data_IF_598852889814
#
_entry.id   IF_598852889814
#
_cell.length_a   1.000
_cell.length_b   1.000
_cell.length_c   1.000
_cell.angle_alpha   90.00
_cell.angle_beta   90.00
_cell.angle_gamma   90.00
#
_symmetry.space_group_name_H-M   'P 1'
#
loop_
_entity.id
_entity.type
_entity.pdbx_description
1 polymer ?
#
# COMPACT_ATOMS: atom_id res chain seq x y z
N UNK A 1 -3.97 -9.23 32.01
CA UNK A 1 -4.80 -8.31 33.11
C UNK A 1 -3.67 -6.83 32.97
N UNK A 2 -4.68 -5.91 32.55
CA UNK A 2 -3.69 -4.90 32.62
C UNK A 2 -2.69 -4.27 31.43
N UNK A 3 -3.01 -3.66 30.08
CA UNK A 3 -3.81 -2.50 29.93
C UNK A 3 -2.89 -1.74 31.46
N UNK A 4 -1.25 -1.43 31.01
CA UNK A 4 -0.54 -0.74 31.70
C UNK A 4 -1.02 0.22 30.50
N UNK A 5 -1.80 0.97 30.40
CA UNK A 5 -2.46 2.60 30.18
C UNK A 5 -1.68 3.71 29.00
N UNK A 6 -2.02 3.27 27.81
CA UNK A 6 -2.58 4.33 27.27
C UNK A 6 -2.13 6.10 27.63
N UNK A 7 -0.97 6.53 28.28
CA UNK A 7 -0.28 7.32 28.82
C UNK A 7 0.86 7.79 28.12
N UNK A 8 1.18 8.21 26.89
CA UNK A 8 1.16 9.50 26.61
C UNK A 8 0.35 9.97 25.45
N UNK A 9 -1.47 9.99 25.42
CA UNK A 9 -2.02 10.39 24.79
C UNK A 9 -1.61 12.03 24.93
N UNK A 10 -1.82 12.36 24.19
CA UNK A 10 -1.49 14.55 23.78
C UNK A 10 -0.15 14.75 24.08
N UNK A 11 1.09 13.98 23.04
CA UNK A 11 1.51 14.74 22.22
C UNK A 11 1.08 15.43 21.00
N UNK A 12 -0.51 15.50 21.45
CA UNK A 12 -1.36 16.00 19.92
C UNK A 12 -1.29 17.15 19.55
N UNK A 13 -0.45 16.79 18.41
CA UNK A 13 -0.87 17.76 16.80
C UNK A 13 -0.46 17.75 15.96
N UNK A 14 1.04 17.75 16.28
CA UNK A 14 2.15 17.59 15.10
C UNK A 14 2.73 15.96 14.65
N UNK A 15 2.48 15.88 14.81
CA UNK A 15 3.32 13.91 14.43
C UNK A 15 2.58 13.01 14.05
N UNK A 16 0.72 13.48 14.11
CA UNK A 16 -0.15 12.97 13.30
C UNK A 16 -0.08 13.53 12.12
N UNK A 17 -0.04 14.57 11.55
CA UNK A 17 0.47 15.25 10.35
C UNK A 17 1.79 14.78 9.60
N UNK A 18 2.65 14.07 10.37
CA UNK A 18 4.20 13.94 9.48
C UNK A 18 4.04 12.07 9.65
N UNK A 19 3.32 11.50 10.49
CA UNK A 19 3.09 10.38 10.13
C UNK A 19 1.88 9.68 9.34
N UNK A 20 0.75 11.00 8.93
CA UNK A 20 0.38 10.75 7.28
C UNK A 20 1.24 11.82 6.00
N UNK A 21 2.18 11.77 6.96
CA UNK A 21 3.51 12.59 5.75
C UNK A 21 4.10 11.50 5.27
N UNK A 22 4.46 10.22 6.08
CA UNK A 22 5.51 9.24 5.77
C UNK A 22 4.49 8.56 4.90
N UNK A 23 3.01 8.26 5.23
CA UNK A 23 2.51 7.18 4.55
C UNK A 23 1.27 7.81 3.22
N UNK A 24 2.42 8.23 2.11
CA UNK A 24 2.37 8.64 0.68
C UNK A 24 2.35 7.48 -0.08
N UNK A 25 1.94 6.61 0.04
CA UNK A 25 2.10 5.52 -1.15
C UNK A 25 1.39 6.08 -2.33
N UNK A 26 2.10 6.74 -2.83
CA UNK A 26 1.42 7.12 -4.58
C UNK A 26 1.57 6.10 -5.04
N UNK A 27 1.07 5.21 -5.39
CA UNK A 27 0.77 4.01 -6.66
C UNK A 27 0.49 4.86 -7.80
N UNK A 28 1.60 4.93 -8.93
CA UNK A 28 1.39 5.36 -10.11
C UNK A 28 1.06 4.08 -10.67
N UNK A 29 0.35 4.44 -11.81
CA UNK A 29 0.21 3.03 -12.50
C UNK A 29 0.53 3.55 -14.24
N UNK A 30 1.00 2.82 -15.03
CA UNK A 30 1.49 3.41 -16.62
C UNK A 30 0.23 3.61 -17.46
N UNK A 31 -0.38 4.57 -17.42
CA UNK A 31 -1.35 5.30 -18.02
C UNK A 31 -2.10 6.42 -17.45
N UNK A 32 -2.15 7.59 -18.14
CA UNK A 32 -2.77 8.71 -18.45
C UNK A 32 -2.64 9.84 -17.00
N UNK A 33 -2.06 9.03 -15.62
CA UNK A 33 -1.59 9.78 -14.48
C UNK A 33 -0.10 10.22 -14.07
N UNK A 34 0.62 9.01 -14.40
CA UNK A 34 2.60 9.58 -13.89
C UNK A 34 3.22 10.67 -14.16
N UNK A 35 2.72 12.20 -14.41
CA UNK A 35 3.04 13.15 -14.53
C UNK A 35 1.93 13.91 -12.96
N UNK A 36 1.18 13.16 -12.93
CA UNK A 36 0.79 14.10 -11.61
C UNK A 36 0.63 13.64 -10.18
N UNK A 37 1.05 11.99 -10.63
CA UNK A 37 1.84 11.36 -9.25
C UNK A 37 2.98 11.69 -9.14
N UNK A 38 4.46 11.89 -9.90
CA UNK A 38 5.24 12.54 -9.94
C UNK A 38 5.48 14.26 -9.63
N UNK A 39 4.11 14.66 -9.88
CA UNK A 39 4.60 16.08 -9.35
C UNK A 39 3.90 16.02 -7.98
N UNK A 40 3.30 15.19 -7.37
CA UNK A 40 2.72 15.32 -5.94
C UNK A 40 3.94 14.97 -5.13
N UNK A 41 4.58 13.40 -5.53
CA UNK A 41 5.69 13.40 -5.12
C UNK A 41 6.54 14.39 -4.65
N UNK A 42 6.77 15.32 -5.70
CA UNK A 42 7.90 16.06 -6.03
C UNK A 42 7.64 17.32 -5.02
N UNK A 43 6.05 17.65 -4.91
CA UNK A 43 5.58 18.35 -3.80
C UNK A 43 5.65 18.29 -2.58
N UNK A 44 5.43 16.85 -1.95
CA UNK A 44 6.06 16.21 -0.82
C UNK A 44 7.44 16.59 -0.60
N UNK A 45 8.38 15.65 -1.59
CA UNK A 45 9.62 16.28 -1.37
C UNK A 45 10.13 17.95 -0.83
N UNK A 46 9.68 18.74 -1.66
CA UNK A 46 9.86 20.35 -1.86
C UNK A 46 9.26 21.01 0.31
N UNK A 47 8.09 20.08 0.46
CA UNK A 47 8.26 20.38 2.23
C UNK A 47 8.89 19.73 2.76
N UNK A 48 9.58 18.63 2.65
CA UNK A 48 10.46 17.78 3.57
C UNK A 48 10.40 16.62 3.72
N UNK A 49 8.73 16.19 3.12
CA UNK A 49 8.30 14.59 3.42
C UNK A 49 9.53 13.87 2.96
N UNK A 50 9.38 12.83 3.35
CA UNK A 50 10.71 11.58 2.73
C UNK A 50 9.11 11.01 2.12
N UNK A 51 9.05 10.59 1.41
CA UNK A 51 8.11 10.27 -0.43
C UNK A 51 8.77 9.51 -1.43
N UNK A 52 8.15 8.55 -1.99
CA UNK A 52 8.71 7.30 -2.82
C UNK A 52 7.72 7.50 -3.94
N UNK A 53 8.06 6.88 -5.10
CA UNK A 53 7.15 6.89 -5.91
C UNK A 53 7.39 5.17 -6.80
N UNK A 54 6.54 4.17 -6.07
CA UNK A 54 6.39 3.09 -7.13
C UNK A 54 5.55 2.76 -8.03
N UNK A 55 6.14 2.45 -8.96
CA UNK A 55 5.44 2.15 -10.47
C UNK A 55 5.80 0.92 -10.78
N UNK A 56 4.69 -0.13 -10.71
CA UNK A 56 4.04 -1.12 -10.75
C UNK A 56 3.76 -1.73 -12.42
N UNK A 57 5.00 -2.38 -12.85
CA UNK A 57 5.51 -2.35 -14.70
C UNK A 57 4.03 -3.31 -15.03
N UNK A 58 2.98 -3.28 -15.79
CA UNK A 58 2.22 -3.95 -16.62
C UNK A 58 0.98 -4.54 -15.83
N UNK A 59 0.53 -3.33 -15.06
CA UNK A 59 -0.54 -3.63 -14.00
C UNK A 59 -1.69 -2.53 -14.13
N UNK A 60 -2.71 -2.81 -14.62
CA UNK A 60 -4.15 -1.87 -14.41
C UNK A 60 -4.62 -1.24 -13.03
N UNK A 61 -5.18 -0.03 -13.17
CA UNK A 61 -4.82 0.78 -11.83
C UNK A 61 -6.23 0.01 -10.76
N UNK A 62 -6.97 -0.93 -11.65
CA UNK A 62 -7.72 -2.18 -10.78
C UNK A 62 -6.94 -3.47 -10.62
N UNK A 63 -6.05 -3.75 -11.08
CA UNK A 63 -5.25 -4.84 -10.76
C UNK A 63 -4.99 -5.14 -9.23
N UNK A 64 -3.80 -3.87 -8.91
CA UNK A 64 -3.42 -3.80 -7.60
C UNK A 64 -4.65 -3.54 -6.34
N UNK A 65 -5.20 -2.73 -6.77
CA UNK A 65 -6.60 -2.67 -5.58
C UNK A 65 -7.44 -3.71 -5.31
N UNK A 66 -7.60 -4.21 -6.66
CA UNK A 66 -8.91 -5.13 -6.62
C UNK A 66 -8.52 -6.20 -7.01
N UNK A 67 -8.06 -6.78 -8.26
CA UNK A 67 -8.26 -7.91 -9.19
C UNK A 67 -6.72 -8.98 -8.19
N UNK A 68 -5.68 -8.21 -8.27
CA UNK A 68 -4.56 -9.32 -7.33
C UNK A 68 -5.09 -9.89 -6.04
N UNK A 69 -5.55 -8.70 -5.00
CA UNK A 69 -6.47 -9.13 -3.65
C UNK A 69 -7.30 -10.08 -4.12
N UNK A 70 -7.59 -10.52 -4.86
CA UNK A 70 -8.94 -10.82 -5.05
C UNK A 70 -9.07 -12.58 -6.00
N UNK A 71 -7.65 -12.35 -6.66
CA UNK A 71 -6.95 -13.35 -7.58
C UNK A 71 -6.42 -14.22 -5.94
N UNK A 72 -5.75 -13.81 -5.08
CA UNK A 72 -5.37 -14.50 -4.06
C UNK A 72 -3.48 -14.40 -4.55
N UNK A 73 -2.88 -15.18 -3.61
CA UNK A 73 -1.87 -15.80 -4.22
C UNK A 73 -0.81 -14.85 -3.30
N UNK A 74 0.66 -14.08 -4.25
CA UNK A 74 0.98 -12.62 -4.68
C UNK A 74 0.65 -11.38 -4.90
N UNK A 75 0.67 -10.54 -4.26
CA UNK A 75 0.03 -9.20 -4.16
C UNK A 75 1.55 -7.64 -4.09
N UNK A 76 1.69 -8.05 -5.10
CA UNK A 76 3.02 -6.56 -4.65
C UNK A 76 2.48 -5.22 -3.49
N UNK A 77 1.44 -5.08 -3.83
CA UNK A 77 1.57 -4.06 -3.22
C UNK A 77 0.89 -4.14 -2.27
N UNK A 78 0.34 -5.13 -1.41
CA UNK A 78 0.43 -6.03 0.01
C UNK A 78 1.70 -6.10 0.76
N UNK A 79 2.31 -6.82 -0.43
CA UNK A 79 3.45 -7.05 0.46
C UNK A 79 4.52 -6.21 0.88
N UNK A 80 4.56 -4.91 -0.01
CA UNK A 80 5.05 -3.84 0.50
C UNK A 80 4.54 -3.01 1.43
N UNK A 81 3.39 -2.99 1.36
CA UNK A 81 2.59 -2.09 2.23
C UNK A 81 3.25 -2.38 3.78
N UNK A 82 3.08 -4.07 3.90
CA UNK A 82 3.40 -5.32 4.83
C UNK A 82 4.72 -4.56 5.51
N UNK A 83 5.25 -4.37 4.58
CA UNK A 83 7.03 -4.39 5.12
C UNK A 83 6.92 -2.81 5.38
N UNK A 84 6.76 -1.97 5.04
CA UNK A 84 6.04 -0.51 5.32
C UNK A 84 5.90 -0.14 6.74
N UNK A 85 4.77 -1.21 6.98
CA UNK A 85 3.94 -0.91 8.25
C UNK A 85 4.89 -1.81 9.47
N UNK A 86 5.91 -2.62 9.03
CA UNK A 86 6.40 -3.88 10.07
C UNK A 86 7.93 -3.21 10.23
N UNK A 87 8.19 -1.91 9.46
CA UNK A 87 9.49 -1.70 9.34
C UNK A 87 10.20 -1.22 10.72
N UNK A 88 11.04 -2.23 11.02
CA UNK A 88 11.71 -2.22 12.35
C UNK A 88 11.27 -3.32 13.35
N UNK A 89 10.19 -3.78 13.28
CA UNK A 89 9.50 -4.87 14.14
C UNK A 89 10.00 -6.43 13.24
N UNK A 90 11.48 -7.38 14.08
CA UNK A 90 11.38 -8.26 13.32
C UNK A 90 10.71 -9.52 13.81
N UNK A 91 9.83 -9.68 14.83
CA UNK A 91 8.81 -10.26 15.35
C UNK A 91 7.59 -10.47 14.40
N UNK A 92 7.27 -8.89 14.40
CA UNK A 92 6.27 -9.17 12.79
C UNK A 92 6.65 -9.69 11.23
N UNK A 93 8.27 -9.07 11.12
CA UNK A 93 8.58 -9.58 9.69
C UNK A 93 8.37 -11.17 9.83
N UNK A 94 9.06 -11.80 11.03
CA UNK A 94 8.95 -13.12 10.93
C UNK A 94 7.69 -14.04 10.79
N UNK A 95 6.65 -13.04 11.72
CA UNK A 95 5.13 -13.44 11.25
C UNK A 95 4.40 -13.65 10.24
N UNK A 96 4.78 -12.62 9.18
CA UNK A 96 4.51 -12.50 7.81
C UNK A 96 5.34 -13.26 7.05
N UNK A 97 6.41 -13.87 7.21
CA UNK A 97 7.21 -14.97 6.45
C UNK A 97 6.98 -16.09 6.46
N UNK A 98 6.19 -16.57 7.73
CA UNK A 98 5.66 -17.65 8.17
C UNK A 98 4.22 -17.83 7.79
N UNK A 99 3.18 -16.81 7.19
CA UNK A 99 1.85 -16.56 6.64
C UNK A 99 1.58 -17.06 6.04
N UNK A 100 0.39 -17.77 5.93
CA UNK A 100 -0.02 -19.12 4.90
C UNK A 100 -0.38 -18.08 3.77
N UNK A 101 -0.23 -18.30 2.62
CA UNK A 101 -1.15 -17.84 1.03
C UNK A 101 -2.41 -17.11 1.19
N UNK A 102 -2.26 -16.36 0.41
CA UNK A 102 -3.57 -15.55 0.56
C UNK A 102 -4.65 -16.27 -0.42
N UNK A 103 -5.85 -16.76 0.26
CA UNK A 103 -6.49 -17.48 -0.63
C UNK A 103 -7.18 -16.66 -1.73
N UNK A 104 -7.30 -17.10 -2.71
CA UNK A 104 -7.87 -16.72 -3.86
C UNK A 104 -9.90 -16.89 -3.34
N UNK A 105 -10.35 -15.87 -3.78
CA UNK A 105 -11.48 -15.30 -3.40
C UNK A 105 -12.73 -15.00 -4.55
N UNK A 106 -11.92 -14.95 -5.63
CA UNK A 106 -12.37 -14.90 -7.47
C UNK A 106 -12.10 -16.09 -8.06
N UNK A 107 -12.65 -16.67 -9.10
CA UNK A 107 -12.10 -17.60 -9.86
C UNK A 107 -11.56 -16.67 -11.05
N UNK A 108 -10.66 -17.12 -11.91
CA UNK A 108 -9.64 -16.12 -12.71
C UNK A 108 -10.44 -15.73 -13.83
N UNK A 109 -11.60 -16.41 -14.25
CA UNK A 109 -12.68 -16.38 -15.29
C UNK A 109 -13.22 -14.82 -15.24
N UNK A 110 -13.63 -14.78 -13.82
CA UNK A 110 -14.24 -13.40 -13.08
C UNK A 110 -13.63 -12.45 -13.53
N UNK A 111 -12.22 -12.68 -13.20
CA UNK A 111 -11.46 -11.54 -12.97
C UNK A 111 -11.05 -10.98 -14.27
N UNK A 112 -10.57 -11.91 -15.06
CA UNK A 112 -10.44 -11.61 -16.66
C UNK A 112 -11.94 -10.94 -17.62
N UNK A 113 -13.14 -11.51 -16.97
CA UNK A 113 -14.37 -10.81 -17.34
C UNK A 113 -14.21 -9.20 -16.92
N UNK A 114 -13.75 -9.02 -16.02
CA UNK A 114 -13.76 -7.56 -14.74
C UNK A 114 -13.21 -6.86 -15.65
N UNK A 115 -11.81 -7.36 -16.37
CA UNK A 115 -10.66 -6.54 -16.53
C UNK A 115 -11.15 -5.94 -18.33
N UNK A 116 -12.19 -6.72 -18.76
CA UNK A 116 -12.83 -6.60 -20.35
C UNK A 116 -13.91 -5.45 -20.40
N UNK A 117 -14.44 -5.72 -19.41
CA UNK A 117 -15.73 -4.96 -19.34
C UNK A 117 -15.57 -3.73 -19.03
N UNK A 118 -14.54 -3.68 -17.98
CA UNK A 118 -14.42 -2.31 -16.97
C UNK A 118 -12.64 -1.89 -17.34
N UNK A 119 -12.29 -1.23 -18.42
CA UNK A 119 -10.91 -1.67 -18.10
C UNK A 119 -10.05 -0.18 -17.58
N UNK A 120 -10.72 0.04 -16.40
CA UNK A 120 -10.78 1.48 -15.68
C UNK A 120 -8.96 0.49 -15.14
#
# INVERSE_FOLDING_TARGET
MNYCKFSQKLRHSFLILTFLCSINFVDALKGVGADAELNFVDALKGVGADAELILYEGKSHTDLFLQDPLRGGKDDLFDHLVAVIHAGDEEALAKDALAPPRKRLVPEILLSLARQISPF
#
